data_IF_496431354747
#
_entry.id   IF_496431354747
#
_cell.length_a   1.000
_cell.length_b   1.000
_cell.length_c   1.000
_cell.angle_alpha   90.00
_cell.angle_beta   90.00
_cell.angle_gamma   90.00
#
_symmetry.space_group_name_H-M   'P 1'
#
loop_
_entity.id
_entity.type
_entity.pdbx_description
1 polymer ?
#
# COMPACT_ATOMS: atom_id res chain seq x y z
N UNK A 1 -23.33 -6.65 43.19
CA UNK A 1 -24.03 -6.74 41.93
C UNK A 1 -23.80 -5.85 40.75
N UNK A 2 -22.94 -6.19 39.45
CA UNK A 2 -22.78 -5.34 38.66
C UNK A 2 -23.45 -4.61 38.09
N UNK A 3 -23.36 -3.25 37.57
CA UNK A 3 -24.31 -2.17 36.58
C UNK A 3 -24.47 -2.90 35.34
N UNK A 4 -25.85 -2.26 35.49
CA UNK A 4 -26.33 -3.14 34.04
C UNK A 4 -25.56 -2.53 32.26
N UNK A 5 -25.25 -3.35 31.79
CA UNK A 5 -23.99 -2.54 30.57
C UNK A 5 -24.70 -3.01 29.62
N UNK A 6 -24.49 -1.09 29.16
CA UNK A 6 -25.19 -0.70 27.84
C UNK A 6 -24.84 -1.60 26.39
N UNK A 7 -25.60 -2.18 25.90
CA UNK A 7 -26.19 -2.79 24.58
C UNK A 7 -24.55 -2.02 23.52
N UNK A 8 -23.83 -2.87 22.99
CA UNK A 8 -23.26 -2.42 22.13
C UNK A 8 -21.75 -2.06 22.40
N UNK A 9 -21.73 -1.86 24.26
CA UNK A 9 -19.93 -1.98 24.64
C UNK A 9 -19.40 -3.09 24.67
N UNK A 10 -19.83 -4.16 24.56
CA UNK A 10 -18.89 -5.40 24.21
C UNK A 10 -19.16 -6.35 23.36
N UNK A 11 -17.96 -6.87 23.09
CA UNK A 11 -17.83 -7.81 21.85
C UNK A 11 -17.85 -7.75 20.64
N UNK A 12 -18.53 -8.16 20.00
CA UNK A 12 -17.87 -7.48 18.20
C UNK A 12 -18.37 -6.17 18.17
N UNK A 13 -19.52 -5.72 18.87
CA UNK A 13 -19.57 -4.09 18.24
C UNK A 13 -18.55 -3.38 18.91
N UNK A 14 -17.90 -3.67 19.82
CA UNK A 14 -16.51 -3.00 20.21
C UNK A 14 -15.16 -3.28 19.82
N UNK A 15 -15.21 -4.60 19.11
CA UNK A 15 -14.44 -5.45 18.48
C UNK A 15 -14.33 -4.39 17.08
N UNK A 16 -15.15 -4.43 16.27
CA UNK A 16 -15.08 -4.21 15.04
C UNK A 16 -15.73 -2.58 14.34
N UNK A 17 -15.18 -1.95 13.87
CA UNK A 17 -15.85 -0.49 13.25
C UNK A 17 -15.70 -0.41 11.79
N UNK A 18 -17.03 -0.04 11.47
CA UNK A 18 -16.87 0.38 10.26
C UNK A 18 -16.12 1.24 9.38
N UNK A 19 -15.82 0.93 8.07
CA UNK A 19 -14.91 1.72 7.33
C UNK A 19 -15.34 3.68 7.08
N UNK A 20 -16.90 4.00 7.39
CA UNK A 20 -16.94 5.13 7.23
C UNK A 20 -16.92 5.55 8.76
N UNK A 21 -16.75 4.41 9.97
CA UNK A 21 -16.43 5.38 11.19
C UNK A 21 -14.90 5.50 11.49
N UNK A 22 -14.31 4.47 10.95
CA UNK A 22 -12.75 4.83 10.76
C UNK A 22 -12.63 5.30 10.24
N UNK A 23 -12.79 6.53 9.05
CA UNK A 23 -12.07 7.42 8.37
C UNK A 23 -12.76 8.82 8.95
N UNK A 24 -14.50 8.84 9.63
CA UNK A 24 -14.01 10.12 10.31
C UNK A 24 -13.21 10.15 11.65
N UNK A 25 -12.87 8.58 12.52
CA UNK A 25 -12.21 8.79 12.96
C UNK A 25 -10.47 9.18 13.19
N UNK A 26 -9.89 8.66 12.28
CA UNK A 26 -8.72 9.28 11.44
C UNK A 26 -8.81 10.54 10.76
N UNK A 27 -9.37 11.19 10.14
CA UNK A 27 -9.79 12.59 9.82
C UNK A 27 -9.15 12.46 8.23
N UNK A 28 -9.22 11.54 7.22
CA UNK A 28 -8.72 11.51 6.23
C UNK A 28 -9.03 11.14 5.18
N UNK A 29 -9.05 11.24 3.65
CA UNK A 29 -9.72 10.36 2.24
C UNK A 29 -9.82 9.25 2.63
N UNK A 30 -10.91 8.97 2.27
CA UNK A 30 -11.10 7.17 1.60
C UNK A 30 -9.48 7.00 0.72
N UNK A 31 -8.99 7.42 0.13
CA UNK A 31 -7.93 7.15 -0.82
C UNK A 31 -6.42 7.25 0.08
N UNK A 32 -6.17 8.22 0.88
CA UNK A 32 -5.50 8.27 1.82
C UNK A 32 -5.33 6.77 2.93
N UNK A 33 -6.43 6.51 3.10
CA UNK A 33 -7.10 5.30 4.32
C UNK A 33 -6.63 3.91 3.46
N UNK A 34 -6.70 3.93 2.07
CA UNK A 34 -6.57 2.93 1.54
C UNK A 34 -5.17 2.82 1.33
N UNK A 35 -4.49 4.05 1.11
CA UNK A 35 -3.21 3.93 1.10
C UNK A 35 -2.25 3.62 2.30
N UNK A 36 -2.61 4.10 3.57
CA UNK A 36 -2.69 3.57 5.12
C UNK A 36 -2.58 2.43 4.88
N UNK A 37 -3.84 1.58 5.06
CA UNK A 37 -3.78 0.65 5.07
C UNK A 37 -2.69 -0.79 4.14
N UNK A 38 -2.22 -0.38 3.16
CA UNK A 38 -1.98 -1.22 2.74
C UNK A 38 0.04 -1.52 3.06
N UNK A 39 0.04 0.22 3.12
CA UNK A 39 1.44 0.67 4.23
C UNK A 39 1.92 -0.34 4.90
N UNK A 40 0.79 -0.56 6.43
CA UNK A 40 0.60 -1.38 7.48
C UNK A 40 -0.15 -2.48 7.53
N UNK A 41 -0.15 -2.84 6.11
CA UNK A 41 -0.96 -4.11 6.60
C UNK A 41 -1.81 -4.52 6.52
N UNK A 42 -2.94 -3.73 7.09
CA UNK A 42 -4.30 -3.90 7.96
C UNK A 42 -5.52 -4.08 6.50
N UNK A 43 -5.73 -4.95 6.73
CA UNK A 43 -7.09 -5.64 6.10
C UNK A 43 -8.59 -5.53 6.71
N UNK A 44 -9.37 -5.61 5.75
CA UNK A 44 -10.95 -5.68 6.24
C UNK A 44 -11.04 -7.01 6.84
N UNK A 45 -12.17 -7.44 7.82
CA UNK A 45 -12.20 -8.27 8.59
C UNK A 45 -13.64 -8.90 8.96
N UNK A 46 -14.10 -9.73 8.66
CA UNK A 46 -15.25 -10.06 8.67
C UNK A 46 -15.58 -10.54 10.14
N UNK A 47 -16.65 -9.82 10.66
CA UNK A 47 -16.95 -10.44 12.00
C UNK A 47 -17.90 -11.57 12.02
N UNK A 48 -17.85 -12.47 13.12
CA UNK A 48 -18.76 -14.05 13.07
C UNK A 48 -19.84 -13.92 13.29
N UNK A 49 -20.56 -12.77 13.83
CA UNK A 49 -21.73 -12.18 13.89
C UNK A 49 -22.10 -10.41 13.24
N UNK A 50 -22.63 -10.65 12.36
CA UNK A 50 -22.46 -9.07 11.23
C UNK A 50 -23.51 -8.18 12.16
N UNK A 51 -24.69 -8.42 12.33
CA UNK A 51 -25.87 -7.88 13.18
C UNK A 51 -25.47 -7.21 14.22
N UNK A 52 -24.50 -8.35 15.00
CA UNK A 52 -24.13 -7.29 16.69
C UNK A 52 -22.69 -6.37 16.48
N UNK A 53 -22.03 -6.39 15.06
CA UNK A 53 -21.20 -5.50 14.84
C UNK A 53 -21.90 -4.17 13.95
N UNK A 54 -23.08 -4.26 12.95
CA UNK A 54 -23.48 -3.26 12.54
C UNK A 54 -24.69 -3.05 13.66
N UNK A 55 -24.49 -2.59 14.47
CA UNK A 55 -25.56 -2.07 15.66
C UNK A 55 -26.98 -2.66 15.23
N UNK A 56 -27.18 -4.00 14.64
CA UNK A 56 -28.64 -3.91 14.43
C UNK A 56 -28.91 -4.39 13.00
N UNK A 57 -28.00 -3.72 12.26
CA UNK A 57 -28.14 -3.86 10.44
C UNK A 57 -27.44 -5.01 9.96
N UNK A 58 -28.04 -4.94 8.54
CA UNK A 58 -27.65 -6.31 7.56
C UNK A 58 -27.13 -5.70 6.80
N UNK A 59 -27.18 -4.67 6.55
CA UNK A 59 -26.27 -4.15 5.55
C UNK A 59 -25.12 -4.50 5.06
N UNK A 60 -24.71 -4.53 3.88
CA UNK A 60 -23.43 -5.35 3.41
C UNK A 60 -22.21 -4.00 4.04
N UNK A 61 -21.26 -4.22 4.73
CA UNK A 61 -20.15 -3.26 5.23
C UNK A 61 -18.62 -3.93 5.20
N UNK A 62 -17.96 -3.00 5.11
CA UNK A 62 -16.98 -3.18 5.16
C UNK A 62 -15.97 -3.39 6.79
N UNK A 63 -15.74 -4.16 7.77
CA UNK A 63 -15.27 -3.87 9.54
C UNK A 63 -13.56 -3.92 9.12
N UNK A 64 -13.10 -3.18 10.20
CA UNK A 64 -11.47 -3.17 10.81
C UNK A 64 -11.44 -3.83 12.31
N UNK A 65 -10.44 -4.24 12.60
CA UNK A 65 -10.36 -3.83 14.08
C UNK A 65 -10.22 -2.87 14.82
N UNK A 66 -10.79 -2.32 15.75
CA UNK A 66 -10.92 -0.92 16.58
C UNK A 66 -9.60 -0.74 17.11
N UNK A 67 -8.48 -2.29 17.34
CA UNK A 67 -7.24 -2.16 17.58
C UNK A 67 -6.24 -1.68 16.55
N UNK A 68 -6.69 -1.60 15.19
CA UNK A 68 -5.81 -2.15 14.32
C UNK A 68 -6.14 -0.25 13.55
N UNK A 69 -7.45 0.33 14.14
CA UNK A 69 -7.22 1.48 13.47
C UNK A 69 -7.25 2.57 14.89
N UNK A 70 -6.99 1.88 16.37
CA UNK A 70 -6.33 2.91 17.08
C UNK A 70 -4.56 2.66 17.26
N UNK A 71 -3.99 1.66 16.64
CA UNK A 71 -2.79 1.29 16.17
C UNK A 71 -2.00 2.74 14.83
N UNK A 72 -3.25 2.68 13.72
CA UNK A 72 -3.26 3.83 13.06
C UNK A 72 -2.84 5.58 13.44
N UNK A 73 -3.95 5.67 14.41
CA UNK A 73 -4.16 6.92 15.26
C UNK A 73 -2.64 7.61 15.52
N UNK A 74 -1.59 6.68 15.94
CA UNK A 74 -0.34 7.18 16.69
C UNK A 74 1.04 6.48 15.46
N UNK A 75 0.25 6.48 14.11
CA UNK A 75 1.51 6.20 12.95
C UNK A 75 1.65 7.90 12.54
N UNK A 76 3.34 8.05 12.31
CA UNK A 76 3.33 9.66 11.56
C UNK A 76 3.42 9.86 10.41
N UNK A 77 2.74 8.90 9.33
CA UNK A 77 2.22 9.04 8.25
C UNK A 77 1.29 9.42 8.29
N UNK A 78 0.41 9.54 9.10
CA UNK A 78 -1.02 10.39 9.02
C UNK A 78 -1.13 11.73 9.40
N UNK A 79 -0.05 11.96 10.27
CA UNK A 79 0.57 13.44 10.20
C UNK A 79 0.77 14.01 8.93
N UNK A 80 1.86 12.86 8.20
CA UNK A 80 1.80 13.71 7.02
C UNK A 80 1.17 13.71 5.89
N UNK A 81 0.04 12.91 5.98
CA UNK A 81 -1.62 12.74 5.39
C UNK A 81 -2.35 13.97 5.57
N UNK A 82 -2.41 14.46 6.59
CA UNK A 82 -3.22 15.39 6.39
C UNK A 82 -2.27 16.87 6.72
N UNK A 83 -1.09 17.14 6.67
CA UNK A 83 -0.15 17.88 5.70
C UNK A 83 -0.10 18.11 4.29
N UNK A 84 -0.40 16.90 3.71
CA UNK A 84 -0.48 17.09 2.57
C UNK A 84 -2.00 17.76 1.78
N UNK A 85 -2.79 17.06 2.52
CA UNK A 85 -4.30 17.88 2.26
C UNK A 85 -4.53 19.09 2.60
N UNK A 86 -3.71 19.85 3.73
CA UNK A 86 -3.85 21.48 3.81
C UNK A 86 -2.60 21.92 2.84
N UNK A 87 -2.02 20.82 2.23
CA UNK A 87 -0.95 21.35 1.65
C UNK A 87 -1.97 21.91 -0.41
N UNK A 88 -2.48 20.71 -0.46
CA UNK A 88 -3.61 20.63 -1.56
C UNK A 88 -4.74 21.49 -1.64
N UNK A 89 -5.58 22.10 -0.20
CA UNK A 89 -6.09 23.19 -0.03
C UNK A 89 -5.56 24.44 -0.55
N UNK A 90 -4.51 24.58 0.18
CA UNK A 90 -3.51 25.86 -0.02
C UNK A 90 -3.40 26.08 -1.57
N UNK A 91 -2.73 25.08 -2.39
CA UNK A 91 -2.51 24.58 -3.76
C UNK A 91 -3.67 24.82 -4.65
N UNK A 92 -4.73 24.44 -4.28
CA UNK A 92 -6.21 24.58 -4.97
C UNK A 92 -6.68 26.25 -4.70
N UNK A 93 -6.31 26.81 -3.89
CA UNK A 93 -6.60 28.29 -3.29
C UNK A 93 -6.02 29.37 -3.96
N UNK A 94 -4.68 29.02 -4.15
CA UNK A 94 -3.94 29.75 -5.43
C UNK A 94 -3.66 29.43 -6.98
N UNK A 95 -4.18 28.26 -7.39
CA UNK A 95 -4.99 27.97 -8.45
C UNK A 95 -6.06 28.57 -9.11
N UNK A 96 -7.45 28.63 -7.88
CA UNK A 96 -8.25 29.64 -8.39
C UNK A 96 -8.19 30.53 -8.70
N UNK A 97 -7.40 31.40 -7.88
CA UNK A 97 -7.12 33.06 -8.07
C UNK A 97 -6.09 33.27 -9.19
N UNK A 98 -5.86 32.12 -10.36
CA UNK A 98 -5.21 32.35 -11.15
C UNK A 98 -3.55 32.61 -11.05
N UNK A 99 -2.88 32.46 -10.11
CA UNK A 99 -1.20 32.92 -9.86
C UNK A 99 -0.50 31.38 -10.06
N UNK A 100 -0.60 31.45 -11.26
CA UNK A 100 -0.06 29.48 -11.91
C UNK A 100 1.71 30.35 -11.63
N UNK A 101 2.37 31.09 -11.72
CA UNK A 101 3.62 31.09 -10.56
C UNK A 101 3.85 31.23 -9.44
N UNK A 102 3.04 31.70 -8.49
CA UNK A 102 3.29 31.17 -7.24
C UNK A 102 2.56 29.76 -7.03
N UNK A 103 1.93 29.40 -7.54
CA UNK A 103 1.29 27.90 -7.18
C UNK A 103 2.58 26.69 -7.90
N UNK A 104 3.04 27.38 -8.63
CA UNK A 104 4.11 26.04 -9.23
C UNK A 104 5.38 26.06 -7.74
N UNK A 105 5.72 28.15 -7.76
CA UNK A 105 6.68 27.83 -6.58
C UNK A 105 6.00 26.88 -5.28
N UNK A 106 4.72 27.25 -4.98
CA UNK A 106 4.78 26.67 -3.70
C UNK A 106 4.39 24.69 -4.07
N UNK A 107 4.53 24.49 -4.90
CA UNK A 107 4.43 22.86 -5.72
C UNK A 107 6.10 22.39 -5.35
N UNK A 108 6.92 23.54 -5.84
CA UNK A 108 8.23 22.48 -6.13
C UNK A 108 8.78 22.98 -4.29
N UNK A 109 8.46 24.06 -3.62
CA UNK A 109 9.19 24.33 -2.13
C UNK A 109 8.75 23.41 -1.03
N UNK A 110 6.89 23.44 -0.75
CA UNK A 110 6.17 23.11 0.02
C UNK A 110 5.50 21.86 -0.05
N UNK A 111 5.79 21.18 -1.34
CA UNK A 111 4.85 20.07 -1.31
C UNK A 111 5.71 18.80 -0.41
N UNK A 112 4.80 18.07 0.72
CA UNK A 112 5.34 17.25 1.82
C UNK A 112 5.39 16.19 1.24
N UNK A 113 7.08 15.36 1.54
CA UNK A 113 7.49 14.59 1.33
C UNK A 113 7.55 13.43 2.38
N UNK A 114 7.01 12.34 2.42
CA UNK A 114 7.04 11.27 3.88
C UNK A 114 8.19 9.82 3.06
N UNK A 115 9.33 9.56 4.08
CA UNK A 115 9.49 8.43 3.56
C UNK A 115 8.92 7.01 4.19
N UNK A 116 8.80 5.66 3.65
CA UNK A 116 8.84 4.66 3.71
C UNK A 116 9.54 4.16 4.71
N UNK A 117 10.80 4.40 5.07
CA UNK A 117 12.28 3.73 5.97
C UNK A 117 11.71 2.71 7.41
N UNK A 118 10.82 3.64 8.04
CA UNK A 118 10.22 3.21 9.24
C UNK A 118 8.98 2.16 9.02
N UNK A 119 8.62 2.08 8.50
CA UNK A 119 7.12 1.20 8.19
C UNK A 119 8.21 -0.31 7.22
N UNK A 120 8.95 -0.28 6.72
CA UNK A 120 9.74 -1.27 6.28
C UNK A 120 10.86 -2.22 7.21
N UNK A 121 11.43 -1.40 7.95
CA UNK A 121 12.04 -1.99 8.82
C UNK A 121 11.16 -2.40 10.12
N UNK A 122 10.10 -1.93 10.26
CA UNK A 122 9.23 -2.59 11.25
C UNK A 122 8.65 -3.80 10.88
N UNK A 123 8.18 -3.65 9.61
CA UNK A 123 7.32 -5.26 8.80
C UNK A 123 8.45 -6.48 8.75
N UNK A 124 9.81 -5.55 8.11
CA UNK A 124 10.98 -6.73 8.33
C UNK A 124 12.07 -6.02 8.85
N UNK A 125 11.77 -6.75 10.17
CA UNK A 125 12.94 -6.59 11.16
C UNK A 125 14.58 -6.95 11.16
N UNK A 126 14.32 -7.87 10.19
CA UNK A 126 15.86 -8.72 9.91
C UNK A 126 15.39 -8.68 8.27
N UNK A 127 16.71 -8.75 7.86
CA UNK A 127 16.68 -9.05 6.26
C UNK A 127 16.80 -10.18 5.63
N UNK A 128 16.48 -11.30 6.60
CA UNK A 128 15.92 -12.95 6.11
C UNK A 128 14.67 -12.56 5.68
N UNK A 129 14.11 -11.45 6.84
CA UNK A 129 12.70 -11.33 6.91
C UNK A 129 12.09 -10.91 5.52
N UNK A 130 12.93 -9.72 5.37
CA UNK A 130 12.65 -8.84 3.97
C UNK A 130 12.64 -10.12 3.18
N UNK A 131 13.65 -10.72 2.84
CA UNK A 131 13.75 -11.45 1.77
C UNK A 131 13.04 -12.97 1.42
N UNK A 132 12.17 -13.14 2.15
CA UNK A 132 10.98 -13.94 2.69
C UNK A 132 9.99 -13.53 1.63
N UNK A 133 10.01 -12.76 1.79
CA UNK A 133 8.53 -11.63 1.04
C UNK A 133 8.93 -10.72 -0.37
N UNK A 134 9.90 -10.89 -0.85
CA UNK A 134 10.81 -10.27 -1.92
C UNK A 134 10.14 -10.89 -3.10
N UNK A 135 9.61 -12.11 -3.68
CA UNK A 135 9.57 -12.95 -4.53
C UNK A 135 7.90 -12.11 -4.90
N UNK A 136 6.19 -11.74 -4.04
CA UNK A 136 5.74 -10.78 -4.65
C UNK A 136 6.21 -9.15 -5.23
N UNK A 137 7.04 -8.81 -4.32
CA UNK A 137 7.51 -7.26 -5.09
C UNK A 137 8.40 -7.39 -6.26
N UNK A 138 9.07 -8.81 -6.63
CA UNK A 138 9.87 -8.42 -7.51
C UNK A 138 9.09 -9.32 -9.08
N UNK A 139 8.51 -10.12 -8.49
CA UNK A 139 6.96 -9.89 -9.34
C UNK A 139 6.13 -8.39 -9.95
N UNK A 140 6.10 -7.67 -9.19
CA UNK A 140 5.41 -6.89 -9.82
C UNK A 140 5.69 -5.59 -10.13
N UNK A 141 7.36 -5.52 -10.19
CA UNK A 141 8.54 -4.94 -10.67
C UNK A 141 8.72 -5.79 -11.92
N UNK A 142 9.00 -6.44 -12.36
CA UNK A 142 8.92 -6.75 -13.74
C UNK A 142 7.70 -6.84 -14.53
N UNK A 143 6.49 -7.06 -14.14
CA UNK A 143 5.05 -6.35 -14.77
C UNK A 143 5.31 -5.06 -15.04
N UNK A 144 5.37 -4.20 -14.07
CA UNK A 144 5.30 -2.60 -14.29
C UNK A 144 6.07 -2.00 -15.39
N UNK A 145 7.38 -3.13 -15.24
CA UNK A 145 8.91 -2.53 -16.12
C UNK A 145 8.30 -2.89 -17.72
N UNK A 146 7.79 -3.79 -18.02
CA UNK A 146 6.79 -3.89 -19.28
C UNK A 146 5.60 -3.15 -19.85
N UNK A 147 5.15 -2.95 -18.82
CA UNK A 147 3.85 -1.67 -19.29
C UNK A 147 3.93 -0.16 -19.58
N UNK A 148 3.23 0.01 -20.96
CA UNK A 148 3.01 1.04 -21.42
C UNK A 148 3.01 2.20 -20.48
N UNK A 149 3.23 3.21 -20.78
CA UNK A 149 3.27 5.00 -20.07
C UNK A 149 2.09 5.50 -20.49
N UNK A 150 1.44 5.60 -19.31
CA UNK A 150 -0.21 5.83 -19.68
C UNK A 150 -0.50 7.05 -18.76
N UNK A 151 -1.71 8.04 -18.69
CA UNK A 151 -1.96 8.81 -17.55
C UNK A 151 -1.86 8.33 -15.98
N UNK A 152 -2.34 7.14 -16.03
CA UNK A 152 -2.37 6.17 -14.44
C UNK A 152 -0.81 5.66 -14.38
N UNK A 153 -0.14 5.20 -15.18
CA UNK A 153 1.39 4.66 -15.21
C UNK A 153 2.24 5.93 -15.56
N UNK A 154 3.13 6.47 -14.32
CA UNK A 154 3.94 7.32 -14.61
C UNK A 154 5.41 6.95 -15.37
N UNK A 155 5.77 7.72 -16.70
CA UNK A 155 7.00 7.38 -17.11
C UNK A 155 8.13 6.97 -16.08
N UNK A 156 8.37 7.74 -15.32
CA UNK A 156 9.76 7.90 -13.48
C UNK A 156 9.29 6.55 -12.83
N UNK A 157 8.08 5.78 -13.05
CA UNK A 157 8.07 5.05 -12.47
C UNK A 157 8.09 3.66 -13.13
N UNK A 158 8.01 3.69 -14.10
CA UNK A 158 8.79 2.45 -15.00
C UNK A 158 10.45 2.59 -15.17
N UNK A 159 10.91 3.76 -15.32
CA UNK A 159 12.21 3.76 -15.27
C UNK A 159 12.83 3.42 -13.86
N UNK A 160 12.32 3.53 -13.02
CA UNK A 160 12.49 3.32 -11.62
C UNK A 160 12.86 1.50 -11.74
N UNK A 161 11.65 0.95 -12.07
CA UNK A 161 11.60 -0.30 -12.17
C UNK A 161 12.28 -0.92 -13.18
N UNK A 162 12.82 -0.61 -14.06
CA UNK A 162 13.74 -0.91 -15.01
C UNK A 162 15.26 -0.87 -14.51
N UNK A 163 15.68 -0.09 -13.87
CA UNK A 163 16.73 0.25 -13.33
C UNK A 163 16.62 -0.77 -11.82
N UNK A 164 15.50 -1.06 -11.16
CA UNK A 164 16.06 -1.89 -10.34
C UNK A 164 15.82 -3.83 -10.45
N UNK A 165 15.24 -3.87 -11.37
CA UNK A 165 15.03 -4.77 -12.24
C UNK A 165 16.80 -5.38 -12.70
N UNK A 166 17.62 -4.22 -13.68
CA UNK A 166 18.71 -4.49 -14.13
C UNK A 166 19.79 -4.68 -12.91
N UNK A 167 19.85 -3.87 -11.70
CA UNK A 167 20.41 -4.03 -10.48
C UNK A 167 20.51 -5.46 -9.76
N UNK A 168 19.60 -6.07 -9.59
CA UNK A 168 18.72 -7.38 -9.35
C UNK A 168 19.17 -8.50 -10.22
N UNK A 169 19.11 -8.53 -11.35
CA UNK A 169 19.70 -9.26 -12.22
C UNK A 169 21.36 -9.17 -12.50
N UNK A 170 21.39 -8.38 -12.33
CA UNK A 170 23.56 -7.79 -12.14
C UNK A 170 23.87 -8.88 -10.88
N UNK A 171 22.98 -8.31 -9.61
CA UNK A 171 23.16 -9.08 -8.69
C UNK A 171 23.35 -10.92 -8.91
N UNK A 172 22.17 -11.45 -9.46
CA UNK A 172 21.51 -12.31 -9.23
C UNK A 172 23.56 -13.39 -10.20
N UNK A 173 23.32 -12.79 -11.47
CA UNK A 173 24.25 -13.07 -12.54
C UNK A 173 25.92 -12.95 -11.50
N UNK A 174 25.99 -12.38 -11.24
CA UNK A 174 27.52 -11.86 -10.81
C UNK A 174 27.40 -13.12 -9.20
N UNK A 175 26.48 -13.38 -8.40
CA UNK A 175 26.15 -14.45 -7.10
C UNK A 175 25.98 -16.07 -8.08
N UNK A 176 25.80 -16.03 -9.20
CA UNK A 176 25.62 -17.64 -9.67
C UNK A 176 24.39 -17.80 -8.71
N UNK A 177 23.27 -17.38 -8.55
CA UNK A 177 22.03 -17.89 -7.31
C UNK A 177 21.30 -18.13 -8.15
N UNK A 178 21.34 -18.13 -9.14
CA UNK A 178 20.12 -18.93 -10.20
C UNK A 178 20.21 -20.23 -9.96
N UNK A 179 18.74 -21.01 -9.60
CA UNK A 179 18.45 -22.45 -9.43
C UNK A 179 17.81 -23.15 -10.38
N UNK A 180 16.55 -22.61 -10.70
CA UNK A 180 15.30 -23.73 -11.79
C UNK A 180 15.12 -21.83 -12.52
N UNK A 181 15.05 -22.38 -13.54
CA UNK A 181 14.02 -21.93 -14.71
C UNK A 181 12.80 -22.65 -14.95
N UNK A 182 11.17 -22.33 -15.12
CA UNK A 182 10.19 -22.67 -15.56
C UNK A 182 9.81 -21.65 -16.67
N UNK A 183 9.56 -22.63 -17.83
CA UNK A 183 8.91 -21.82 -19.10
C UNK A 183 7.00 -22.38 -18.87
N UNK A 184 6.20 -20.90 -18.56
CA UNK A 184 4.61 -21.24 -18.44
C UNK A 184 4.22 -20.66 -19.38
N UNK A 185 2.73 -20.52 -19.83
CA UNK A 185 2.27 -19.66 -20.65
C UNK A 185 2.31 -18.21 -19.79
N UNK A 186 2.26 -18.33 -18.97
CA UNK A 186 2.12 -17.03 -18.31
C UNK A 186 3.56 -15.71 -18.62
N UNK A 187 4.35 -16.74 -18.65
CA UNK A 187 5.68 -16.13 -18.25
C UNK A 187 6.93 -17.47 -18.07
N UNK A 188 7.83 -16.62 -18.28
CA UNK A 188 9.24 -17.55 -17.22
C UNK A 188 9.57 -17.12 -15.77
N UNK A 189 9.40 -18.68 -15.18
CA UNK A 189 9.60 -18.26 -13.60
C UNK A 189 11.10 -18.74 -13.46
N UNK A 190 11.32 -17.99 -12.57
CA UNK A 190 12.94 -17.80 -12.23
C UNK A 190 13.09 -18.45 -10.86
N UNK A 191 14.00 -18.96 -10.25
CA UNK A 191 14.29 -19.16 -8.99
C UNK A 191 15.49 -19.11 -8.34
N UNK A 192 16.10 -18.28 -7.47
CA UNK A 192 17.17 -17.64 -6.87
C UNK A 192 17.36 -18.06 -5.50
N UNK A 193 18.64 -18.46 -4.88
CA UNK A 193 18.90 -18.38 -3.65
C UNK A 193 19.72 -18.03 -3.11
N UNK A 194 19.36 -16.94 -2.26
CA UNK A 194 20.24 -16.34 -1.66
C UNK A 194 20.07 -15.87 0.02
N UNK A 195 21.31 -15.95 0.58
CA UNK A 195 21.44 -16.05 1.89
C UNK A 195 20.24 -17.24 2.65
N UNK A 196 20.71 -18.41 1.82
CA UNK A 196 19.82 -19.66 2.18
C UNK A 196 17.90 -18.96 1.79
N UNK A 197 17.57 -18.28 1.76
CA UNK A 197 16.04 -18.02 0.88
C UNK A 197 16.18 -17.98 -0.35
N UNK A 198 15.28 -19.19 -0.73
CA UNK A 198 14.03 -19.26 -2.29
C UNK A 198 13.37 -18.02 -2.57
N UNK A 199 13.91 -17.61 -3.83
CA UNK A 199 13.28 -16.76 -3.80
C UNK A 199 12.46 -16.84 -5.20
N UNK A 200 11.40 -16.94 -5.74
CA UNK A 200 10.70 -17.38 -6.78
C UNK A 200 10.07 -16.27 -7.62
N UNK A 201 10.00 -15.83 -8.92
CA UNK A 201 9.24 -14.71 -9.17
C UNK A 201 9.08 -14.69 -10.63
N UNK A 202 8.01 -14.39 -11.10
CA UNK A 202 7.75 -14.37 -12.82
C UNK A 202 8.06 -13.06 -13.72
N UNK A 203 8.58 -13.25 -14.69
CA UNK A 203 9.07 -12.25 -15.60
C UNK A 203 7.76 -12.90 -17.20
N UNK A 204 7.18 -11.54 -17.15
CA UNK A 204 6.27 -11.42 -18.36
C UNK A 204 6.80 -12.13 -19.59
N UNK A 205 6.16 -12.34 -20.75
CA UNK A 205 6.66 -12.55 -21.89
C UNK A 205 6.70 -10.84 -22.48
N UNK A 206 7.95 -10.60 -23.49
CA UNK A 206 7.52 -9.27 -23.82
C UNK A 206 6.36 -9.25 -25.25
N UNK A 207 4.87 -9.37 -24.99
CA UNK A 207 3.98 -8.82 -25.98
C UNK A 207 3.38 -7.41 -25.51
N UNK A 208 3.34 -6.75 -26.68
CA UNK A 208 2.01 -5.83 -26.64
C UNK A 208 0.78 -6.22 -25.77
N UNK A 209 0.80 -5.83 -24.16
CA UNK A 209 -0.48 -5.86 -23.44
C UNK A 209 -1.32 -4.80 -23.36
N UNK A 210 -2.70 -4.92 -23.92
CA UNK A 210 -3.79 -3.59 -23.51
C UNK A 210 -3.88 -3.84 -22.09
N UNK A 211 -3.78 -2.76 -21.76
CA UNK A 211 -4.19 -2.65 -20.14
C UNK A 211 -5.59 -2.25 -20.34
N UNK A 212 -6.51 -3.25 -19.27
CA UNK A 212 -7.72 -3.60 -18.69
C UNK A 212 -8.37 -2.60 -18.28
N UNK A 213 -9.52 -1.87 -18.23
CA UNK A 213 -10.24 -0.34 -17.89
C UNK A 213 -11.06 -0.51 -16.90
N UNK A 214 -10.53 -2.10 -16.34
CA UNK A 214 -11.62 -2.17 -14.75
C UNK A 214 -11.22 -2.17 -13.84
#
# INVERSE_FOLDING_TARGET
MGKLIKKGTKGNAANFITRQQALNKLQISLADFRRLCILKGIYPREPKNKKKANKGSTAPATFYYVKDIKYLLHEPLLAKFREHKAFTKKLNKVLHKGEFAAAKSLEENNKPIYSLDHIVKERYPTFIDALRDLDDALSMLFLFAMLPTDDKIKADVVSDCRQLIAEFQGYVMRSKSLRKVFFSIKGIYYQAEIKGQTITWIVPYQFSQNIPTD
#
